data_IF_750312385649
#
_entry.id   IF_750312385649
#
_cell.length_a   1.000
_cell.length_b   1.000
_cell.length_c   1.000
_cell.angle_alpha   90.00
_cell.angle_beta   90.00
_cell.angle_gamma   90.00
#
_symmetry.space_group_name_H-M   'P 1'
#
loop_
_entity.id
_entity.type
_entity.pdbx_description
1 polymer ?
#
# COMPACT_ATOMS: atom_id res chain seq x y z
N UNK A 1 -5.00 -4.10 -16.14
CA UNK A 1 -4.48 -5.57 -15.91
C UNK A 1 -3.76 -5.35 -14.97
N UNK A 2 -3.94 -6.65 -14.35
CA UNK A 2 -3.74 -7.46 -12.70
C UNK A 2 -2.49 -6.96 -12.69
N UNK A 3 -1.46 -6.82 -13.50
CA UNK A 3 0.18 -6.68 -13.68
C UNK A 3 0.47 -5.04 -13.51
N UNK A 4 -0.34 -4.53 -14.32
CA UNK A 4 -0.06 -2.64 -14.23
C UNK A 4 -0.83 -2.57 -12.39
N UNK A 5 -1.86 -2.56 -11.52
CA UNK A 5 -2.27 -2.68 -10.19
C UNK A 5 -1.32 -2.99 -9.58
N UNK A 6 -1.06 -4.20 -9.41
CA UNK A 6 0.09 -4.17 -8.68
C UNK A 6 1.00 -3.46 -8.75
N UNK A 7 1.89 -3.08 -10.03
CA UNK A 7 2.99 -1.94 -9.84
C UNK A 7 2.72 -0.82 -9.96
N UNK A 8 1.78 -0.41 -9.73
CA UNK A 8 1.00 1.15 -9.22
C UNK A 8 0.66 1.04 -7.66
N UNK A 9 -0.04 0.45 -7.01
CA UNK A 9 -0.63 -0.02 -5.81
C UNK A 9 -0.24 -1.09 -5.01
N UNK A 10 0.32 -1.85 -5.24
CA UNK A 10 0.84 -3.34 -4.54
C UNK A 10 1.66 -2.80 -3.50
N UNK A 11 1.97 -3.51 -2.13
CA UNK A 11 2.11 -3.25 -0.84
C UNK A 11 4.00 -2.64 -0.77
N UNK A 12 4.98 -3.31 -2.10
CA UNK A 12 6.13 -2.78 -2.35
C UNK A 12 6.31 -1.40 -2.74
N UNK A 13 5.19 -0.85 -3.51
CA UNK A 13 5.22 0.08 -4.25
C UNK A 13 4.96 1.71 -3.14
N UNK A 14 4.70 0.87 -2.09
CA UNK A 14 3.91 1.68 -0.80
C UNK A 14 5.32 2.18 -0.07
N UNK A 15 6.00 0.62 0.31
CA UNK A 15 6.78 0.42 1.17
C UNK A 15 8.10 1.43 0.76
N UNK A 16 8.34 1.89 -1.23
CA UNK A 16 9.44 2.60 -1.07
C UNK A 16 9.40 3.63 -0.98
N UNK A 17 8.52 4.63 -0.77
CA UNK A 17 8.58 5.94 -0.68
C UNK A 17 7.63 6.57 1.15
N UNK A 18 8.40 7.70 1.64
CA UNK A 18 8.29 7.74 2.54
C UNK A 18 6.45 8.10 2.57
N UNK A 19 5.47 9.01 1.46
CA UNK A 19 4.33 8.94 1.58
C UNK A 19 3.72 7.63 1.86
N UNK A 20 4.23 6.84 1.19
CA UNK A 20 3.33 5.04 0.84
C UNK A 20 3.59 4.63 2.04
N UNK A 21 4.58 4.96 2.73
CA UNK A 21 4.97 3.96 3.87
C UNK A 21 3.83 5.00 5.19
N UNK A 22 3.60 6.03 5.45
CA UNK A 22 2.44 6.68 5.67
C UNK A 22 0.88 6.21 5.73
N UNK A 23 1.27 6.06 4.24
CA UNK A 23 -0.43 5.22 3.97
C UNK A 23 -0.57 3.69 4.74
N UNK A 24 0.37 3.11 4.66
CA UNK A 24 0.41 2.11 5.27
C UNK A 24 -0.41 2.02 6.86
N UNK A 25 0.99 2.70 7.57
CA UNK A 25 0.54 3.20 8.94
C UNK A 25 -0.88 3.89 8.99
N UNK A 26 -1.18 4.72 8.61
CA UNK A 26 -2.61 5.19 8.68
C UNK A 26 -3.72 4.09 8.35
N UNK A 27 -3.37 2.62 7.78
CA UNK A 27 -4.67 2.07 7.52
C UNK A 27 -4.29 0.66 8.53
N UNK A 28 -3.37 0.48 8.86
CA UNK A 28 -3.21 -0.50 9.86
C UNK A 28 -3.71 0.03 11.13
N UNK A 29 -3.27 1.22 11.85
CA UNK A 29 -4.19 2.15 12.78
C UNK A 29 -5.64 2.31 12.91
N UNK A 30 -6.24 1.97 11.75
CA UNK A 30 -7.94 1.78 11.40
C UNK A 30 -7.97 0.25 11.46
N UNK A 31 -7.08 -0.41 11.36
CA UNK A 31 -7.35 -2.16 11.40
C UNK A 31 -7.91 -2.37 9.71
N UNK A 32 -7.89 -1.76 9.35
CA UNK A 32 -7.87 -2.53 8.04
C UNK A 32 -7.33 -3.55 7.86
N UNK A 33 -8.31 -4.96 7.27
CA UNK A 33 -7.84 -6.29 6.71
C UNK A 33 -6.82 -6.50 5.45
N UNK A 34 -6.85 -5.78 4.74
CA UNK A 34 -6.29 -5.59 3.44
C UNK A 34 -5.42 -4.01 3.55
N UNK A 35 -4.14 -4.12 3.72
CA UNK A 35 -3.45 -2.95 3.42
C UNK A 35 -2.86 -2.27 1.98
N UNK A 36 -2.98 -2.70 0.97
CA UNK A 36 -2.82 -2.78 -0.22
C UNK A 36 -3.14 -3.91 -1.24
N UNK A 37 -3.19 -3.63 -2.80
CA UNK A 37 -3.84 -4.62 -3.49
C UNK A 37 -2.81 -5.53 -4.11
#
# INVERSE_FOLDING_TARGET
SVVRRKRTHGFLVRMRTKGGRAVIAARRAKGRTRLAV
#
